data_IF_162969837776
#
_entry.id   IF_162969837776
#
_cell.length_a   1.000
_cell.length_b   1.000
_cell.length_c   1.000
_cell.angle_alpha   90.00
_cell.angle_beta   90.00
_cell.angle_gamma   90.00
#
_symmetry.space_group_name_H-M   'P 1'
#
loop_
_entity.id
_entity.type
_entity.pdbx_description
1 polymer ?
#
# COMPACT_ATOMS: atom_id res chain seq x y z
N UNK A 1 -11.81 15.04 40.68
CA UNK A 1 -10.60 16.71 40.76
C UNK A 1 -9.34 15.99 40.97
N UNK A 2 -8.09 16.66 40.27
CA UNK A 2 -7.87 17.95 39.54
C UNK A 2 -6.57 17.81 38.37
N UNK A 3 -6.93 18.31 37.14
CA UNK A 3 -5.69 18.20 36.28
C UNK A 3 -4.87 18.49 36.64
N UNK A 4 -3.32 17.99 35.36
CA UNK A 4 -2.38 18.70 35.36
C UNK A 4 -1.73 17.91 33.92
N UNK A 5 -0.95 18.92 32.94
CA UNK A 5 -1.58 20.13 32.40
C UNK A 5 -1.29 20.20 30.92
N UNK A 6 -1.96 21.00 29.90
CA UNK A 6 -1.87 21.13 28.66
C UNK A 6 -0.84 22.41 28.92
N UNK A 7 0.55 22.27 27.81
CA UNK A 7 1.64 23.27 27.52
C UNK A 7 1.03 22.80 26.08
N UNK A 8 -0.21 24.17 25.42
CA UNK A 8 0.22 24.60 24.27
C UNK A 8 1.18 25.00 23.79
N UNK A 9 2.22 24.88 22.94
CA UNK A 9 2.39 26.28 21.67
C UNK A 9 2.14 25.71 20.35
N UNK A 10 1.40 26.88 19.99
CA UNK A 10 0.94 26.79 18.38
C UNK A 10 1.90 28.08 17.84
N UNK A 11 2.85 27.87 16.88
CA UNK A 11 3.32 28.88 15.94
C UNK A 11 4.13 28.65 15.13
N UNK A 12 3.39 29.10 13.86
CA UNK A 12 4.49 29.30 12.84
C UNK A 12 5.71 28.49 12.06
N UNK A 13 4.87 28.15 10.96
CA UNK A 13 5.06 28.30 9.81
C UNK A 13 3.98 27.95 8.46
N UNK A 14 3.46 29.13 8.02
CA UNK A 14 2.64 29.15 6.66
C UNK A 14 3.55 29.62 5.63
N UNK A 15 3.86 28.52 4.72
CA UNK A 15 4.71 29.37 3.56
C UNK A 15 4.53 27.83 2.69
N UNK A 16 4.17 28.28 1.51
CA UNK A 16 3.95 27.65 -0.22
C UNK A 16 3.02 26.77 -0.23
N UNK A 17 1.76 27.49 -0.92
CA UNK A 17 0.33 26.89 -1.64
C UNK A 17 0.51 27.34 -2.89
N UNK A 18 1.59 26.92 -3.14
CA UNK A 18 1.14 27.45 -4.97
C UNK A 18 2.10 26.22 -5.77
N UNK A 19 2.29 24.76 -5.20
CA UNK A 19 2.92 23.51 -5.40
C UNK A 19 1.81 22.61 -6.75
N UNK A 20 0.78 23.41 -6.65
CA UNK A 20 -0.46 22.69 -7.18
C UNK A 20 -1.07 23.11 -8.39
N UNK A 21 -0.26 23.68 -9.06
CA UNK A 21 -1.08 24.06 -10.62
C UNK A 21 0.16 23.84 -11.34
N UNK A 22 0.47 22.47 -12.15
CA UNK A 22 1.64 22.40 -13.40
C UNK A 22 0.23 21.66 -13.95
N UNK A 23 0.42 22.14 -14.93
CA UNK A 23 -0.36 21.16 -16.19
C UNK A 23 0.10 19.71 -16.25
N UNK A 24 -0.20 18.89 -16.89
CA UNK A 24 0.00 17.80 -16.85
C UNK A 24 0.56 17.52 -18.47
N UNK A 25 1.91 18.20 -18.86
CA UNK A 25 2.20 18.01 -20.23
C UNK A 25 2.58 16.42 -20.88
N UNK A 26 0.98 16.25 -21.79
CA UNK A 26 1.03 14.74 -23.11
C UNK A 26 2.17 15.21 -23.40
N UNK A 27 3.30 13.80 -23.33
CA UNK A 27 4.40 14.22 -24.48
C UNK A 27 3.66 13.47 -26.02
N UNK A 28 3.92 13.69 -26.69
CA UNK A 28 3.10 13.31 -28.33
C UNK A 28 3.98 11.77 -28.29
N UNK A 29 3.93 10.89 -28.73
CA UNK A 29 4.15 9.42 -29.21
C UNK A 29 5.09 9.52 -30.00
N UNK A 30 6.46 8.87 -29.71
CA UNK A 30 7.88 8.74 -30.13
C UNK A 30 7.61 7.88 -31.84
N UNK A 31 7.82 8.75 -32.37
CA UNK A 31 8.17 7.94 -34.21
C UNK A 31 9.55 6.98 -33.71
N UNK A 32 9.85 5.67 -34.16
CA UNK A 32 10.68 4.89 -34.06
C UNK A 32 11.66 5.12 -35.20
N UNK A 33 12.76 5.27 -35.14
CA UNK A 33 13.72 5.74 -36.56
C UNK A 33 15.01 4.37 -36.05
N UNK A 34 15.27 3.15 -36.78
CA UNK A 34 16.55 2.73 -36.51
C UNK A 34 18.03 3.20 -37.49
N UNK A 35 19.14 3.20 -36.44
CA UNK A 35 20.28 3.68 -37.21
C UNK A 35 21.37 3.09 -36.01
N UNK A 36 22.46 2.31 -36.49
CA UNK A 36 23.03 1.71 -35.94
C UNK A 36 24.90 2.63 -35.56
N UNK A 37 25.05 1.87 -34.36
CA UNK A 37 26.70 1.70 -34.25
C UNK A 37 27.28 2.56 -32.77
N UNK A 38 27.73 2.17 -32.35
CA UNK A 38 29.48 1.90 -32.01
C UNK A 38 30.06 3.34 -31.40
N UNK A 39 31.03 3.26 -30.01
CA UNK A 39 31.55 3.97 -29.32
C UNK A 39 32.04 4.06 -28.11
N UNK A 40 33.16 3.71 -27.58
CA UNK A 40 33.41 3.67 -26.20
C UNK A 40 34.03 4.96 -25.70
N UNK A 41 33.42 5.35 -24.16
CA UNK A 41 34.49 6.51 -23.64
C UNK A 41 33.71 7.22 -22.16
N UNK A 42 34.47 6.13 -20.88
CA UNK A 42 34.89 7.08 -20.04
C UNK A 42 33.82 8.00 -18.66
N UNK A 43 34.64 7.55 -17.49
CA UNK A 43 34.36 8.07 -16.57
C UNK A 43 33.11 8.74 -15.27
N UNK A 44 33.45 8.19 -14.23
CA UNK A 44 33.60 8.32 -12.99
C UNK A 44 32.55 8.94 -12.27
N UNK A 45 32.00 8.69 -11.20
CA UNK A 45 31.80 9.53 -10.05
C UNK A 45 30.23 9.73 -9.30
N UNK A 46 29.94 8.90 -8.05
CA UNK A 46 29.81 9.05 -6.89
C UNK A 46 28.08 9.74 -6.79
N UNK A 47 27.34 9.44 -5.92
CA UNK A 47 26.09 9.25 -5.27
C UNK A 47 24.96 8.35 -5.07
N UNK A 48 25.44 7.25 -4.14
CA UNK A 48 24.64 6.64 -3.40
C UNK A 48 23.65 7.25 -2.91
N UNK A 49 22.84 7.31 -3.86
CA UNK A 49 21.10 7.90 -3.01
C UNK A 49 20.15 6.46 -3.69
N UNK A 50 19.62 5.73 -2.04
CA UNK A 50 19.44 4.58 -2.14
C UNK A 50 17.95 4.70 -2.69
N UNK A 51 18.21 3.99 -3.64
CA UNK A 51 17.07 3.66 -4.50
C UNK A 51 16.08 2.29 -3.63
N UNK A 52 14.73 3.20 -3.28
CA UNK A 52 13.68 2.55 -2.94
C UNK A 52 13.05 1.90 -4.21
N UNK A 53 13.39 0.94 -4.72
CA UNK A 53 12.41 0.24 -5.68
C UNK A 53 10.76 0.84 -5.55
N UNK A 54 10.82 2.01 -6.50
CA UNK A 54 9.32 2.37 -6.99
C UNK A 54 9.52 1.20 -8.74
N UNK A 55 8.67 0.16 -8.70
CA UNK A 55 8.21 -0.44 -9.09
C UNK A 55 7.65 0.27 -10.51
N UNK A 56 7.87 0.58 -11.60
CA UNK A 56 6.86 1.21 -12.16
C UNK A 56 5.87 0.73 -13.11
N UNK A 57 4.44 0.93 -12.76
CA UNK A 57 3.59 0.32 -13.33
C UNK A 57 3.39 0.32 -15.12
N UNK A 58 4.36 0.38 -15.78
CA UNK A 58 4.66 0.33 -16.48
C UNK A 58 5.24 -0.98 -17.17
N UNK A 59 6.39 -1.46 -16.28
CA UNK A 59 7.01 -2.83 -16.08
C UNK A 59 6.76 -3.54 -15.94
N UNK A 60 5.33 -4.15 -15.76
CA UNK A 60 5.02 -5.40 -15.77
C UNK A 60 4.93 -5.68 -16.83
N UNK A 61 5.44 -6.76 -17.35
CA UNK A 61 5.74 -7.80 -18.72
C UNK A 61 4.85 -8.67 -18.23
N UNK A 62 3.49 -8.65 -18.95
CA UNK A 62 3.07 -9.78 -19.14
C UNK A 62 3.25 -10.90 -20.16
N UNK A 63 4.05 -10.65 -20.57
CA UNK A 63 4.00 -11.72 -22.18
C UNK A 63 5.94 -12.60 -21.57
N UNK A 64 5.98 -13.03 -20.76
CA UNK A 64 6.76 -14.49 -20.88
C UNK A 64 7.44 -15.09 -19.61
N UNK A 65 6.65 -14.61 -18.32
CA UNK A 65 7.17 -15.11 -17.14
C UNK A 65 6.56 -16.17 -16.84
N UNK A 66 7.32 -17.26 -16.87
CA UNK A 66 6.46 -18.38 -15.63
C UNK A 66 5.89 -17.66 -14.31
N UNK A 67 4.71 -17.42 -14.68
CA UNK A 67 4.12 -16.66 -13.37
C UNK A 67 3.52 -17.64 -12.83
N UNK A 68 4.62 -17.57 -11.31
CA UNK A 68 4.08 -18.65 -9.76
C UNK A 68 2.46 -18.22 -9.80
N UNK A 69 1.94 -18.79 -9.92
CA UNK A 69 0.34 -18.47 -9.59
C UNK A 69 0.32 -19.81 -8.24
N UNK A 70 0.19 -18.70 -6.89
CA UNK A 70 -0.63 -19.96 -5.89
C UNK A 70 -1.53 -20.04 -6.17
N UNK A 71 -2.08 -21.47 -5.36
CA UNK A 71 -3.93 -22.24 -5.34
C UNK A 71 -4.55 -21.17 -5.07
N UNK A 72 -4.40 -19.90 -4.19
CA UNK A 72 -5.41 -18.83 -4.19
C UNK A 72 -5.20 -17.74 -5.46
N UNK A 73 -4.91 -17.95 -6.44
CA UNK A 73 -4.79 -17.37 -7.94
C UNK A 73 -3.97 -16.02 -7.51
N UNK A 74 -3.11 -15.54 -6.32
CA UNK A 74 -2.32 -14.90 -6.52
C UNK A 74 -0.86 -14.77 -7.37
N UNK A 75 -0.81 -14.03 -8.38
CA UNK A 75 0.17 -13.76 -9.39
C UNK A 75 1.22 -13.09 -8.50
N UNK A 76 2.46 -13.76 -8.35
CA UNK A 76 4.06 -12.90 -8.31
C UNK A 76 4.58 -12.41 -9.34
N UNK A 77 5.15 -11.19 -9.36
CA UNK A 77 6.33 -11.04 -9.86
C UNK A 77 7.38 -11.90 -9.88
N UNK A 78 8.49 -11.63 -11.15
CA UNK A 78 9.47 -12.22 -11.68
C UNK A 78 10.18 -12.46 -10.39
N UNK A 79 10.41 -11.49 -9.29
CA UNK A 79 10.99 -11.47 -7.95
C UNK A 79 10.42 -12.67 -7.04
N UNK A 80 8.88 -13.16 -7.47
CA UNK A 80 8.64 -14.57 -6.93
C UNK A 80 8.12 -14.03 -5.56
N UNK A 81 8.31 -12.90 -4.72
CA UNK A 81 8.10 -12.23 -3.60
C UNK A 81 6.95 -11.15 -3.55
N UNK A 82 7.46 -10.08 -4.68
CA UNK A 82 5.81 -9.24 -4.69
C UNK A 82 4.97 -9.47 -5.35
N UNK A 83 3.98 -9.47 -4.82
CA UNK A 83 2.16 -9.74 -5.41
C UNK A 83 2.25 -9.13 -6.59
N UNK A 84 1.84 -8.95 -7.78
CA UNK A 84 1.65 -8.85 -9.26
C UNK A 84 0.15 -7.85 -9.53
N UNK A 85 -0.75 -9.20 -9.12
CA UNK A 85 -2.17 -9.71 -8.89
C UNK A 85 -2.77 -10.20 -8.45
N UNK A 86 -4.44 -10.48 -8.46
CA UNK A 86 -5.38 -12.04 -7.69
C UNK A 86 -6.39 -11.52 -7.74
N UNK A 87 -7.17 -12.60 -7.14
CA UNK A 87 -8.57 -12.08 -6.87
C UNK A 87 -8.94 -11.54 -6.04
N UNK A 88 -9.70 -10.31 -5.70
CA UNK A 88 -9.84 -9.70 -4.32
C UNK A 88 -10.47 -10.37 -3.20
N UNK A 89 -10.84 -11.65 -3.04
CA UNK A 89 -11.02 -12.23 -2.16
C UNK A 89 -9.59 -12.49 -1.44
N UNK A 90 -9.05 -13.28 -2.28
CA UNK A 90 -7.23 -13.68 -1.87
C UNK A 90 -6.29 -12.46 -1.49
N UNK A 91 -6.19 -11.04 -2.42
CA UNK A 91 -5.76 -10.12 -1.75
C UNK A 91 -6.81 -9.64 -0.46
N UNK A 92 -7.49 -9.41 0.40
CA UNK A 92 -8.30 -9.04 1.26
C UNK A 92 -7.43 -10.47 2.47
N UNK A 93 -7.32 -11.76 2.14
CA UNK A 93 -6.75 -12.16 3.04
C UNK A 93 -5.46 -12.35 3.13
N UNK A 94 -4.66 -11.31 2.42
CA UNK A 94 -3.02 -11.16 2.78
C UNK A 94 -2.89 -10.11 3.27
N UNK A 95 -4.29 -9.16 3.60
CA UNK A 95 -3.79 -8.29 4.46
C UNK A 95 -4.13 -9.31 6.63
N UNK A 96 -4.17 -9.97 6.46
CA UNK A 96 -3.93 -10.49 7.69
C UNK A 96 -2.45 -11.11 7.95
N UNK A 97 -1.71 -10.96 8.83
CA UNK A 97 0.09 -11.19 9.19
C UNK A 97 -0.06 -12.50 9.96
N UNK A 98 0.24 -13.99 8.74
CA UNK A 98 0.52 -14.79 9.68
C UNK A 98 1.31 -15.18 10.87
N UNK A 99 1.01 -15.81 11.90
CA UNK A 99 1.86 -15.65 13.20
C UNK A 99 3.25 -15.22 13.40
N UNK A 100 4.47 -15.51 12.29
CA UNK A 100 5.58 -15.47 12.21
C UNK A 100 6.04 -14.15 10.98
N UNK A 101 5.38 -13.43 10.49
CA UNK A 101 5.82 -12.70 8.82
C UNK A 101 5.38 -11.11 9.40
N UNK A 102 5.82 -10.14 9.22
CA UNK A 102 5.62 -8.99 8.94
C UNK A 102 4.75 -8.72 7.87
N UNK A 103 4.00 -7.98 8.35
CA UNK A 103 3.15 -7.27 7.04
C UNK A 103 4.06 -6.49 5.60
N UNK A 104 3.79 -6.70 4.85
CA UNK A 104 4.35 -5.98 3.85
C UNK A 104 3.97 -4.43 3.70
N UNK A 105 4.48 -3.92 4.02
CA UNK A 105 3.81 -1.99 4.39
C UNK A 105 3.40 -2.19 2.98
N UNK A 106 4.49 -2.29 1.90
CA UNK A 106 3.93 -1.87 0.40
C UNK A 106 2.87 -2.19 -0.21
N UNK A 107 2.42 -3.28 0.31
CA UNK A 107 1.66 -4.37 -0.06
C UNK A 107 0.46 -3.51 0.80
N UNK A 108 0.32 -3.76 1.96
CA UNK A 108 -0.78 -3.22 2.72
C UNK A 108 -1.12 -1.56 2.40
N UNK A 109 -0.20 -0.45 1.73
CA UNK A 109 -0.34 0.86 1.89
C UNK A 109 -1.08 0.72 0.31
N UNK A 110 -1.00 0.16 -0.49
CA UNK A 110 -0.91 0.08 -2.12
C UNK A 110 -2.44 -0.54 -2.42
N UNK A 111 -2.78 -1.39 -1.27
CA UNK A 111 -3.95 -1.97 -1.55
C UNK A 111 -4.94 -1.28 -0.87
N UNK A 112 -4.72 -0.78 0.33
CA UNK A 112 -5.79 -0.05 1.37
C UNK A 112 -5.58 0.92 0.47
N UNK A 113 -4.96 1.85 -0.11
CA UNK A 113 -4.93 2.76 -1.20
C UNK A 113 -5.95 2.69 -2.01
N UNK A 114 -5.67 0.99 -2.98
CA UNK A 114 -6.83 1.27 -4.20
C UNK A 114 -7.64 0.46 -3.77
N UNK A 115 -7.86 -0.47 -3.39
CA UNK A 115 -9.14 -1.38 -2.76
C UNK A 115 -10.70 -0.48 -2.87
N UNK A 116 -10.61 1.04 -2.22
CA UNK A 116 -11.62 2.03 -2.42
C UNK A 116 -12.36 1.77 -4.02
N UNK A 117 -11.54 1.32 -4.82
CA UNK A 117 -12.27 1.42 -6.39
C UNK A 117 -12.90 -0.44 -6.64
N UNK A 118 -13.06 -1.00 -5.48
CA UNK A 118 -13.27 -2.50 -5.69
C UNK A 118 -14.34 -2.96 -4.58
N UNK A 119 -13.80 -2.66 -2.98
CA UNK A 119 -14.52 -2.76 -1.96
C UNK A 119 -14.51 -1.68 -1.13
N UNK A 120 -15.64 -1.27 -0.26
CA UNK A 120 -15.52 -0.29 0.71
C UNK A 120 -14.80 -1.02 1.89
N UNK A 121 -14.41 0.12 3.03
CA UNK A 121 -13.13 -0.23 3.88
C UNK A 121 -13.77 -0.76 4.77
N UNK A 122 -14.90 -0.76 5.12
CA UNK A 122 -16.10 -1.62 6.22
C UNK A 122 -16.09 -2.92 5.47
N UNK A 123 -16.49 -3.29 4.98
CA UNK A 123 -16.42 -4.70 4.14
C UNK A 123 -15.21 -5.50 3.85
N UNK A 124 -14.43 -4.44 3.83
CA UNK A 124 -12.47 -5.22 4.01
C UNK A 124 -13.16 -5.52 5.59
N UNK A 125 -12.87 -4.91 6.54
CA UNK A 125 -12.84 -4.97 7.83
C UNK A 125 -13.84 -5.90 8.68
N UNK A 126 -14.97 -6.09 8.12
CA UNK A 126 -15.97 -7.13 8.18
C UNK A 126 -15.48 -8.79 8.08
N UNK A 127 -15.38 -8.63 6.45
CA UNK A 127 -14.73 -10.15 6.01
C UNK A 127 -13.75 -9.85 6.97
N UNK A 128 -12.84 -9.67 7.14
CA UNK A 128 -11.23 -9.92 8.09
C UNK A 128 -11.71 -10.23 9.97
N UNK A 129 -12.61 -9.69 10.12
CA UNK A 129 -13.09 -9.91 11.42
C UNK A 129 -13.96 -11.09 11.86
N UNK A 130 -14.61 -11.44 10.76
CA UNK A 130 -15.57 -12.77 10.35
C UNK A 130 -14.80 -13.85 10.63
N UNK A 131 -13.42 -13.72 9.78
CA UNK A 131 -12.71 -14.92 9.27
C UNK A 131 -11.75 -15.04 10.78
N UNK A 132 -11.78 -14.84 11.81
CA UNK A 132 -11.33 -14.70 12.90
C UNK A 132 -12.35 -15.75 13.64
N UNK A 133 -12.13 -17.10 13.79
CA UNK A 133 -12.87 -17.37 15.34
C UNK A 133 -12.53 -17.38 16.54
N UNK A 134 -13.94 -16.98 17.12
CA UNK A 134 -14.27 -15.80 18.67
C UNK A 134 -13.24 -16.17 19.25
N UNK A 135 -12.77 -17.67 20.05
CA UNK A 135 -11.89 -18.05 20.76
C UNK A 135 -10.25 -17.18 20.45
N UNK A 136 -10.14 -16.87 19.37
CA UNK A 136 -8.44 -16.78 18.58
C UNK A 136 -8.31 -15.18 19.14
N UNK A 137 -6.95 -15.14 19.20
CA UNK A 137 -7.00 -13.87 20.10
C UNK A 137 -6.86 -12.44 18.40
N UNK A 138 -7.37 -10.96 18.59
CA UNK A 138 -7.06 -10.46 17.98
C UNK A 138 -5.77 -9.72 17.47
N UNK A 139 -5.08 -10.19 17.91
CA UNK A 139 -3.13 -9.83 18.03
C UNK A 139 -3.26 -9.07 16.21
N UNK A 140 -3.24 -10.31 15.30
CA UNK A 140 -3.38 -9.69 13.81
C UNK A 140 -4.23 -8.65 13.51
N UNK A 141 -5.76 -8.37 13.46
CA UNK A 141 -6.42 -7.80 13.16
C UNK A 141 -5.95 -6.32 14.12
N UNK A 142 -5.43 -6.19 15.34
CA UNK A 142 -5.24 -5.24 15.93
C UNK A 142 -4.30 -4.27 15.41
N UNK A 143 -2.77 -5.57 14.94
CA UNK A 143 -1.86 -4.99 14.55
C UNK A 143 -2.10 -3.94 12.89
N UNK A 144 -2.74 -4.93 12.18
CA UNK A 144 -3.20 -4.54 10.96
C UNK A 144 -4.28 -2.78 10.77
N UNK A 145 -5.13 -2.70 12.17
CA UNK A 145 -5.43 -1.56 12.09
C UNK A 145 -4.85 -0.58 13.04
N UNK A 146 -3.53 -1.18 13.25
CA UNK A 146 -2.85 0.04 13.88
C UNK A 146 -1.82 0.63 12.53
N UNK A 147 -1.93 -0.18 11.45
CA UNK A 147 -1.51 -0.01 10.34
C UNK A 147 -2.27 1.21 9.34
N UNK A 148 -3.29 1.00 9.44
CA UNK A 148 -4.55 1.06 8.62
C UNK A 148 -4.75 2.41 8.99
N UNK A 149 -4.74 2.83 10.61
CA UNK A 149 -5.06 4.15 11.13
C UNK A 149 -3.91 5.31 10.86
N UNK A 150 -2.84 4.34 11.11
CA UNK A 150 -1.28 5.29 10.54
C UNK A 150 -1.47 5.86 9.33
N UNK A 151 -1.68 4.87 8.52
CA UNK A 151 -1.80 5.18 6.80
C UNK A 151 -3.19 6.16 6.01
N UNK A 152 -4.30 5.69 6.41
CA UNK A 152 -5.13 6.25 6.42
C UNK A 152 -6.89 6.46 7.41
N UNK A 153 -6.28 7.60 8.18
CA UNK A 153 -7.29 7.90 9.55
C UNK A 153 -8.45 7.90 8.80
N UNK A 154 -8.63 8.46 8.07
CA UNK A 154 -10.35 9.12 6.89
C UNK A 154 -10.81 7.74 7.14
N UNK A 155 -10.55 6.66 6.79
CA UNK A 155 -11.70 5.90 6.90
C UNK A 155 -12.21 5.28 8.20
N UNK A 156 -12.03 5.78 9.45
CA UNK A 156 -12.39 5.22 10.55
C UNK A 156 -12.99 6.07 10.91
N UNK A 157 -13.65 7.42 10.58
CA UNK A 157 -15.00 8.45 10.40
C UNK A 157 -15.75 7.77 10.04
N UNK A 158 -16.23 6.78 9.07
CA UNK A 158 -17.11 6.23 8.97
C UNK A 158 -17.62 5.07 9.94
N UNK A 159 -19.29 5.32 10.40
CA UNK A 159 -19.61 4.41 11.69
C UNK A 159 -19.66 3.37 11.24
N UNK A 160 -19.72 2.51 10.08
CA UNK A 160 -19.65 1.46 9.67
C UNK A 160 -18.16 0.64 9.87
N UNK A 161 -17.49 1.20 9.91
CA UNK A 161 -16.04 0.87 9.85
C UNK A 161 -15.84 0.95 11.74
N UNK A 162 -16.60 1.92 12.57
CA UNK A 162 -16.09 2.07 13.92
C UNK A 162 -17.03 1.16 14.96
N UNK A 163 -18.44 0.58 14.05
CA UNK A 163 -18.90 -0.57 14.52
C UNK A 163 -18.39 -1.94 14.86
N UNK A 164 -17.38 -1.60 13.59
CA UNK A 164 -16.42 -3.34 14.14
C UNK A 164 -14.89 -2.75 14.43
N UNK A 165 -14.66 -1.89 14.47
CA UNK A 165 -13.73 -1.43 15.44
C UNK A 165 -14.26 -1.44 17.01
N UNK A 166 -15.48 -1.33 17.35
CA UNK A 166 -16.17 -1.54 18.92
C UNK A 166 -16.11 -2.75 18.98
N UNK A 167 -16.59 -3.88 18.01
CA UNK A 167 -17.42 -5.50 18.28
C UNK A 167 -15.60 -5.92 18.80
N UNK A 168 -14.72 -5.21 17.92
CA UNK A 168 -13.59 -6.04 17.98
C UNK A 168 -12.97 -5.39 19.58
N UNK A 169 -12.86 -4.36 20.77
CA UNK A 169 -13.08 -3.85 21.61
C UNK A 169 -13.28 -4.66 22.74
N UNK A 170 -14.65 -5.31 22.19
CA UNK A 170 -15.30 -5.50 23.30
C UNK A 170 -15.58 -7.05 23.59
N UNK A 171 -15.02 -7.85 22.22
CA UNK A 171 -14.18 -9.13 22.69
C UNK A 171 -13.40 -9.48 23.14
#
# INVERSE_FOLDING_TARGET
>A
MLLRSIRTTCSQDLESLDAYDRPIIVSDPIKSNSAENGGNGSTNNSGGAENCPYVSIGDIDFQNSELEVDPSGIVYAADGITIASGPLESLVDLLMPNTTNHLDEGFVYSFLLSSRLFIRPHEILGKLLSSVPEEEPLDRLVYLLSEWTRKFPYDFRDENIMTHVKHIVSR
#
